data_IF_071121202195
#
_entry.id   IF_071121202195
#
_cell.length_a   1.000
_cell.length_b   1.000
_cell.length_c   1.000
_cell.angle_alpha   90.00
_cell.angle_beta   90.00
_cell.angle_gamma   90.00
#
_symmetry.space_group_name_H-M   'P 1'
#
loop_
_entity.id
_entity.type
_entity.pdbx_description
1 polymer ?
#
# COMPACT_ATOMS: atom_id res chain seq x y z
N UNK A 1 9.14 -6.28 -4.43
CA UNK A 1 8.41 -4.59 -4.30
C UNK A 1 7.00 -4.76 -3.27
N UNK A 2 7.20 -4.07 -2.54
CA UNK A 2 5.67 -3.52 -1.76
C UNK A 2 5.32 -2.31 -1.61
N UNK A 3 4.38 -2.08 -1.27
CA UNK A 3 3.60 -0.50 -1.05
C UNK A 3 3.39 -0.85 0.34
N UNK A 4 3.38 0.43 0.42
CA UNK A 4 3.39 0.77 2.30
C UNK A 4 2.90 2.30 2.58
N UNK A 5 2.13 2.23 3.76
CA UNK A 5 0.75 3.38 3.73
C UNK A 5 1.41 4.54 5.11
N UNK A 6 1.36 5.56 4.65
CA UNK A 6 1.76 6.43 5.48
C UNK A 6 1.71 6.51 7.27
N UNK A 7 0.30 5.74 7.40
CA UNK A 7 -0.15 5.26 8.60
C UNK A 7 1.07 4.76 9.34
N UNK A 8 2.09 4.02 8.77
CA UNK A 8 3.39 3.44 9.28
C UNK A 8 4.68 4.47 10.09
N UNK A 9 3.91 5.99 9.73
CA UNK A 9 4.65 7.17 10.51
C UNK A 9 5.02 7.13 11.81
N UNK A 10 4.76 6.50 12.49
CA UNK A 10 5.16 6.45 14.04
C UNK A 10 6.26 5.50 14.89
N UNK A 11 7.24 4.84 13.85
CA UNK A 11 8.31 4.82 14.16
C UNK A 11 9.15 5.07 13.09
N UNK A 12 9.32 6.11 12.98
CA UNK A 12 10.59 7.02 12.59
C UNK A 12 12.10 6.32 11.65
N UNK A 13 12.68 5.52 12.44
CA UNK A 13 13.92 4.68 11.73
C UNK A 13 13.38 3.56 10.75
N UNK A 14 12.38 3.04 11.16
CA UNK A 14 12.45 1.79 10.35
C UNK A 14 11.28 2.34 8.63
N UNK A 15 10.68 3.21 8.87
CA UNK A 15 9.55 4.07 8.19
C UNK A 15 10.90 4.84 7.29
N UNK A 16 11.96 5.46 7.75
CA UNK A 16 12.92 6.05 6.38
C UNK A 16 13.23 4.61 5.82
N UNK A 17 14.06 4.03 6.15
CA UNK A 17 14.74 2.76 5.48
C UNK A 17 13.69 1.86 4.83
N UNK A 18 12.70 1.63 5.23
CA UNK A 18 11.45 1.22 4.26
C UNK A 18 11.36 2.29 3.27
N UNK A 19 11.00 3.77 3.65
CA UNK A 19 10.61 4.05 2.47
C UNK A 19 11.53 4.80 1.41
N UNK A 20 13.59 4.85 1.82
CA UNK A 20 14.26 4.78 0.86
C UNK A 20 14.89 3.19 0.11
N UNK A 21 14.27 2.19 0.53
CA UNK A 21 14.67 0.93 0.20
C UNK A 21 13.51 1.01 -1.21
N UNK A 22 11.64 1.15 -0.64
CA UNK A 22 11.06 1.24 -1.69
C UNK A 22 11.26 2.50 -2.90
N UNK A 23 11.50 3.58 -2.57
CA UNK A 23 12.53 4.76 -3.20
C UNK A 23 13.47 4.15 -4.07
N UNK A 24 14.08 3.03 -3.76
CA UNK A 24 15.53 2.49 -4.66
C UNK A 24 14.87 1.27 -5.09
N UNK A 25 13.61 0.87 -4.95
CA UNK A 25 12.89 -0.42 -6.08
C UNK A 25 11.86 0.48 -6.98
N UNK A 26 11.34 1.83 -6.72
CA UNK A 26 10.38 2.54 -7.39
C UNK A 26 11.63 3.48 -8.27
N UNK A 27 12.91 3.45 -8.07
CA UNK A 27 13.66 4.15 -9.34
C UNK A 27 13.46 3.28 -10.54
N UNK A 28 13.21 2.26 -10.74
CA UNK A 28 13.20 1.78 -11.71
C UNK A 28 11.44 1.15 -12.62
N UNK A 29 10.55 2.04 -11.71
CA UNK A 29 8.94 2.39 -11.94
C UNK A 29 8.33 3.49 -11.90
N UNK A 30 8.08 4.07 -12.59
CA UNK A 30 7.04 5.25 -12.85
C UNK A 30 5.66 3.95 -12.84
N UNK A 31 5.19 3.72 -11.80
CA UNK A 31 3.75 3.33 -11.68
C UNK A 31 2.85 4.36 -12.02
N UNK A 32 2.35 4.55 -12.98
CA UNK A 32 0.89 5.28 -13.07
C UNK A 32 -0.17 4.45 -12.22
N UNK A 33 -0.69 5.29 -11.25
CA UNK A 33 -1.70 4.26 -10.37
C UNK A 33 -3.03 5.04 -11.60
N UNK A 34 -4.16 3.93 -12.05
CA UNK A 34 -4.96 4.13 -13.29
C UNK A 34 -6.30 4.51 -11.93
N UNK A 35 -6.45 5.71 -12.85
CA UNK A 35 -7.37 6.77 -11.47
C UNK A 35 -8.82 6.24 -12.01
N UNK A 36 -8.75 5.71 -13.10
CA UNK A 36 -10.48 4.64 -12.75
C UNK A 36 -10.51 3.75 -11.85
N UNK A 37 -9.17 3.20 -11.75
CA UNK A 37 -9.63 2.10 -10.79
C UNK A 37 -9.41 2.92 -9.73
N UNK A 38 -8.80 3.21 -8.94
CA UNK A 38 -8.96 4.13 -7.77
C UNK A 38 -10.77 4.73 -7.49
N UNK A 39 -11.39 5.14 -8.42
CA UNK A 39 -12.32 5.61 -8.91
C UNK A 39 -13.67 4.52 -8.23
N UNK A 40 -13.10 3.42 -9.23
CA UNK A 40 -14.02 2.01 -8.60
C UNK A 40 -14.15 1.99 -7.29
N UNK A 41 -12.43 1.98 -6.72
CA UNK A 41 -12.48 1.52 -5.63
C UNK A 41 -13.34 1.97 -4.12
N UNK A 42 -13.15 3.68 -4.32
CA UNK A 42 -13.88 4.71 -3.76
C UNK A 42 -15.49 4.39 -4.06
N UNK A 43 -15.59 3.92 -4.97
CA UNK A 43 -17.32 3.98 -5.18
C UNK A 43 -17.71 2.80 -4.62
N UNK A 44 -17.01 1.29 -4.66
CA UNK A 44 -17.46 0.01 -4.42
C UNK A 44 -17.22 -0.31 -3.28
N UNK A 45 -16.24 0.27 -2.24
CA UNK A 45 -15.67 0.12 -1.48
C UNK A 45 -15.83 1.37 -0.25
N UNK A 46 -15.53 1.33 1.09
CA UNK A 46 -15.96 2.32 1.72
C UNK A 46 -14.25 2.76 2.18
N UNK A 47 -13.97 3.15 1.74
CA UNK A 47 -12.22 3.27 1.57
C UNK A 47 -12.18 4.73 0.85
N UNK A 48 -11.33 5.41 1.58
CA UNK A 48 -10.73 6.96 1.43
C UNK A 48 -10.30 6.82 -0.11
N UNK A 49 -10.38 7.35 -0.87
CA UNK A 49 -9.28 7.88 -2.18
C UNK A 49 -8.09 8.37 -1.81
N UNK A 50 -7.49 8.05 -0.51
CA UNK A 50 -6.04 8.00 -0.18
C UNK A 50 -5.90 6.42 0.12
N UNK A 51 -6.48 5.63 0.77
CA UNK A 51 -6.78 4.08 0.96
C UNK A 51 -6.63 3.73 -0.46
N UNK A 52 -7.66 3.80 -1.20
CA UNK A 52 -7.96 3.60 -3.19
C UNK A 52 -6.53 3.51 -3.73
N UNK A 53 -6.13 4.60 -3.58
CA UNK A 53 -4.55 4.79 -4.20
C UNK A 53 -3.84 4.11 -3.79
N UNK A 54 -3.39 3.37 -2.61
CA UNK A 54 -2.35 2.62 -2.80
C UNK A 54 -2.65 1.26 -2.91
N UNK A 55 -4.16 0.98 -2.91
CA UNK A 55 -4.57 -0.71 -3.14
C UNK A 55 -4.69 -0.62 -4.50
N UNK A 56 -5.19 0.46 -5.37
CA UNK A 56 -4.91 0.09 -6.66
C UNK A 56 -3.27 0.09 -7.25
N UNK A 57 -2.42 0.65 -6.53
CA UNK A 57 -1.06 0.97 -6.93
C UNK A 57 -0.56 -0.83 -6.37
N UNK A 58 -0.99 -0.87 -5.29
CA UNK A 58 -0.20 -2.55 -5.09
C UNK A 58 -0.72 -3.87 -6.13
N UNK A 59 -1.92 -3.53 -6.75
CA UNK A 59 -2.80 -4.34 -7.30
C UNK A 59 -2.54 -4.12 -9.03
N UNK A 60 -2.04 -2.68 -9.37
CA UNK A 60 -1.51 -2.68 -10.65
C UNK A 60 -0.29 -3.28 -10.89
N UNK A 61 0.77 -3.25 -9.94
CA UNK A 61 2.06 -3.72 -9.36
C UNK A 61 2.46 -4.89 -9.24
N UNK A 62 0.98 -6.18 -8.63
CA UNK A 62 0.93 -7.33 -8.49
C UNK A 62 1.99 -7.60 -7.26
N UNK A 63 2.02 -6.77 -6.39
CA UNK A 63 2.62 -6.54 -5.13
C UNK A 63 1.74 -6.84 -3.69
N UNK A 64 1.74 -7.13 -2.29
CA UNK A 64 1.45 -7.17 -1.07
C UNK A 64 1.54 -5.16 -1.17
N UNK A 65 0.54 -4.71 -0.19
CA UNK A 65 0.35 -3.81 0.48
C UNK A 65 0.55 -3.78 1.68
N UNK A 66 1.22 -3.46 2.29
CA UNK A 66 2.04 -3.48 4.22
C UNK A 66 1.09 -2.22 4.23
N UNK A 67 0.34 -2.37 5.79
CA UNK A 67 -0.48 -1.19 6.22
C UNK A 67 -0.99 -2.21 8.06
N UNK A 68 -1.05 -0.90 8.09
CA UNK A 68 -1.72 -1.29 9.94
C UNK A 68 -2.64 -1.18 10.28
N UNK A 69 -3.29 -0.53 9.10
CA UNK A 69 -4.89 -0.17 8.71
C UNK A 69 -5.50 -1.59 8.74
N UNK A 70 -6.80 -2.29 9.62
CA UNK A 70 -7.29 -3.24 9.85
C UNK A 70 -8.45 -3.17 8.86
N UNK A 71 -9.09 -2.10 8.91
CA UNK A 71 -10.12 -2.01 7.95
C UNK A 71 -9.59 -2.55 6.54
N UNK A 72 -8.41 -2.43 5.80
CA UNK A 72 -7.80 -2.25 4.39
C UNK A 72 -7.77 -3.67 4.62
N UNK A 73 -7.25 -4.63 5.56
CA UNK A 73 -7.10 -6.05 5.46
C UNK A 73 -8.07 -6.59 5.58
N UNK A 74 -8.72 -6.05 6.06
CA UNK A 74 -10.31 -6.73 5.75
C UNK A 74 -11.26 -6.58 4.69
N UNK A 75 -10.93 -5.66 4.06
CA UNK A 75 -11.78 -5.36 2.74
C UNK A 75 -10.93 -5.69 1.52
N UNK A 76 -9.81 -5.94 1.72
CA UNK A 76 -8.73 -6.30 0.85
C UNK A 76 -7.77 -7.80 0.96
N UNK A 77 -8.28 -9.02 1.71
CA UNK A 77 -7.43 -9.73 1.94
C UNK A 77 -6.48 -10.36 1.78
N UNK A 78 -6.86 -10.50 -0.17
CA UNK A 78 -5.62 -10.57 -0.28
C UNK A 78 -4.58 -9.91 -1.18
N UNK A 79 -4.99 -8.73 -0.92
CA UNK A 79 -3.33 -7.56 -1.39
C UNK A 79 -2.99 -7.16 0.04
N UNK A 80 -3.79 -6.79 1.50
CA UNK A 80 -3.43 -6.08 2.18
C UNK A 80 -3.00 -7.14 3.41
N UNK A 81 -1.87 -6.92 4.16
CA UNK A 81 -1.42 -7.50 5.22
C UNK A 81 -0.98 -6.37 6.12
N UNK A 82 -1.13 -6.78 7.47
CA UNK A 82 -0.17 -6.12 8.58
C UNK A 82 1.46 -6.54 8.76
N UNK A 83 2.15 -5.79 9.03
CA UNK A 83 3.43 -5.86 9.11
C UNK A 83 3.99 -7.07 10.46
N UNK A 84 3.26 -7.66 10.89
CA UNK A 84 3.46 -8.70 11.95
C UNK A 84 3.66 -9.77 11.38
N UNK A 85 3.86 -10.15 9.91
CA UNK A 85 4.48 -11.02 9.64
C UNK A 85 5.03 -11.21 8.87
N UNK A 86 6.60 -9.95 9.04
CA UNK A 86 7.56 -10.01 8.20
C UNK A 86 9.01 -10.23 9.22
N UNK A 87 9.01 -10.87 10.10
CA UNK A 87 10.10 -11.16 11.08
C UNK A 87 9.83 -12.72 11.19
N UNK A 88 9.35 -13.39 10.78
CA UNK A 88 9.29 -14.77 10.87
C UNK A 88 10.44 -15.62 9.34
#
# INVERSE_FOLDING_TARGET
MIVVDTSVIAHLLIALVAMLLAYRIMEGGSGRVDDDLVLTLCTTTRCSSYDAEYVAMAMTLAVPLLTWDRALTRIFPEIARTPRTIVD
#
